data_IF_315840015569
#
_entry.id   IF_315840015569
#
_cell.length_a   1.000
_cell.length_b   1.000
_cell.length_c   1.000
_cell.angle_alpha   90.00
_cell.angle_beta   90.00
_cell.angle_gamma   90.00
#
_symmetry.space_group_name_H-M   'P 1'
#
loop_
_entity.id
_entity.type
_entity.pdbx_description
1 polymer ?
#
# COMPACT_ATOMS: atom_id res chain seq x y z
N UNK A 1 -20.59 -18.05 8.75
CA UNK A 1 -19.40 -17.44 9.09
C UNK A 1 -19.87 -15.72 9.39
N UNK A 2 -19.09 -15.20 10.61
CA UNK A 2 -19.63 -14.16 10.85
C UNK A 2 -19.45 -12.84 9.81
N UNK A 3 -20.18 -11.98 9.50
CA UNK A 3 -19.99 -11.29 8.61
C UNK A 3 -18.49 -10.77 8.09
N UNK A 4 -18.02 -9.93 9.53
CA UNK A 4 -16.58 -9.28 9.50
C UNK A 4 -15.61 -9.96 9.18
N UNK A 5 -15.45 -11.35 9.45
CA UNK A 5 -14.24 -12.19 9.46
C UNK A 5 -14.24 -12.42 7.57
N UNK A 6 -15.81 -12.78 7.19
CA UNK A 6 -15.62 -13.32 5.55
C UNK A 6 -15.45 -11.84 4.93
N UNK A 7 -15.36 -10.84 5.45
CA UNK A 7 -14.90 -8.82 5.10
C UNK A 7 -13.39 -9.23 5.31
N UNK A 8 -13.14 -9.73 6.65
CA UNK A 8 -11.36 -9.90 6.34
C UNK A 8 -10.55 -10.46 6.04
N UNK A 9 -11.09 -12.16 5.78
CA UNK A 9 -10.50 -12.76 4.76
C UNK A 9 -10.96 -12.71 3.56
N UNK A 10 -11.47 -11.92 3.05
CA UNK A 10 -11.72 -11.88 1.04
C UNK A 10 -10.75 -10.63 1.12
N UNK A 11 -10.67 -9.19 2.26
CA UNK A 11 -9.49 -8.52 1.76
C UNK A 11 -7.91 -9.18 2.37
N UNK A 12 -7.39 -10.10 2.81
CA UNK A 12 -6.55 -11.07 2.85
C UNK A 12 -5.84 -11.53 1.90
N UNK A 13 -7.35 -12.74 1.29
CA UNK A 13 -7.13 -13.07 0.40
C UNK A 13 -6.64 -12.69 -1.33
N UNK A 14 -7.08 -10.92 -1.07
CA UNK A 14 -6.82 -10.56 -1.97
C UNK A 14 -5.29 -9.82 -2.21
N UNK A 15 -4.77 -9.11 -0.90
CA UNK A 15 -3.93 -8.69 -0.65
C UNK A 15 -2.51 -9.70 -0.93
N UNK A 16 -2.92 -10.70 -0.67
CA UNK A 16 -2.03 -12.12 -0.81
C UNK A 16 -1.65 -12.72 -2.58
N UNK A 17 -3.07 -12.25 -2.94
CA UNK A 17 -2.76 -12.65 -4.81
C UNK A 17 -1.79 -11.43 -5.20
N UNK A 18 -2.28 -10.24 -4.84
CA UNK A 18 -1.24 -8.81 -4.96
C UNK A 18 0.13 -9.51 -4.96
N UNK A 19 0.57 -10.28 -3.75
CA UNK A 19 2.11 -10.18 -3.20
C UNK A 19 2.37 -11.58 -4.27
N UNK A 20 1.66 -12.56 -4.74
CA UNK A 20 2.30 -13.65 -5.76
C UNK A 20 2.45 -13.00 -6.97
N UNK A 21 1.87 -11.80 -7.68
CA UNK A 21 2.18 -11.51 -8.45
C UNK A 21 3.28 -9.86 -8.58
N UNK A 22 3.72 -9.29 -7.16
CA UNK A 22 4.92 -8.67 -6.92
C UNK A 22 6.00 -10.09 -6.89
N UNK A 23 5.82 -10.89 -5.97
CA UNK A 23 7.22 -11.44 -5.75
C UNK A 23 7.42 -12.09 -7.17
N UNK A 24 6.32 -12.95 -8.01
CA UNK A 24 6.71 -13.14 -9.35
C UNK A 24 7.21 -11.90 -10.04
N UNK A 25 7.09 -11.05 -10.07
CA UNK A 25 8.13 -9.97 -10.78
C UNK A 25 9.07 -9.88 -10.41
N UNK A 26 9.28 -10.05 -9.02
CA UNK A 26 10.98 -9.72 -8.42
C UNK A 26 11.33 -10.52 -8.91
N UNK A 27 11.21 -11.70 -8.48
CA UNK A 27 11.95 -12.95 -9.08
C UNK A 27 12.50 -13.05 -10.35
N UNK A 28 11.17 -12.57 -11.78
CA UNK A 28 11.26 -12.48 -13.23
C UNK A 28 12.71 -11.33 -13.21
N UNK A 29 12.46 -10.21 -12.32
CA UNK A 29 14.09 -9.05 -12.61
C UNK A 29 14.88 -9.21 -12.05
N UNK A 30 15.36 -10.46 -11.45
CA UNK A 30 15.95 -11.09 -10.84
C UNK A 30 16.78 -10.08 -10.01
N UNK A 31 16.76 -9.28 -8.99
CA UNK A 31 16.75 -8.38 -7.88
C UNK A 31 18.09 -8.25 -7.45
N UNK A 32 19.04 -8.01 -7.70
CA UNK A 32 20.36 -8.79 -6.56
C UNK A 32 20.70 -10.09 -6.74
N UNK A 33 20.74 -10.76 -7.90
CA UNK A 33 21.07 -12.01 -8.18
C UNK A 33 19.73 -13.36 -7.42
N UNK A 34 18.93 -12.89 -6.31
CA UNK A 34 18.69 -13.81 -5.71
C UNK A 34 17.41 -14.72 -6.32
N UNK A 35 17.00 -14.83 -7.81
CA UNK A 35 16.27 -15.54 -8.50
C UNK A 35 17.80 -16.56 -8.39
N UNK A 36 18.63 -16.06 -9.25
CA UNK A 36 19.70 -17.22 -9.45
C UNK A 36 20.25 -18.09 -7.95
N UNK A 37 20.20 -16.85 -7.21
CA UNK A 37 21.07 -17.61 -5.74
C UNK A 37 20.14 -18.73 -5.26
N UNK A 38 18.64 -18.63 -5.67
CA UNK A 38 17.64 -19.33 -5.08
C UNK A 38 17.62 -21.01 -5.85
N UNK A 39 17.99 -20.65 -7.20
CA UNK A 39 17.80 -21.94 -7.95
C UNK A 39 18.54 -22.85 -7.79
N UNK A 40 20.17 -22.20 -7.55
CA UNK A 40 21.37 -22.70 -7.21
C UNK A 40 21.69 -23.17 -6.14
N UNK A 41 20.83 -23.40 -5.11
CA UNK A 41 20.77 -23.89 -3.43
C UNK A 41 19.83 -24.48 -3.38
N UNK A 42 20.06 -26.04 -3.09
CA UNK A 42 19.17 -26.97 -2.19
C UNK A 42 17.48 -26.33 -1.43
N UNK A 43 17.94 -25.52 -0.68
CA UNK A 43 17.23 -24.57 0.37
C UNK A 43 16.17 -23.62 -0.55
N UNK A 44 16.73 -23.25 -2.02
CA UNK A 44 15.92 -22.62 -2.80
C UNK A 44 14.35 -22.49 -2.97
N UNK A 45 13.99 -23.52 -2.29
CA UNK A 45 12.25 -23.83 -2.54
C UNK A 45 11.69 -23.44 -0.92
N UNK A 46 12.88 -23.35 0.00
CA UNK A 46 12.81 -22.75 1.54
C UNK A 46 12.39 -21.37 1.37
N UNK A 47 13.67 -20.93 0.84
CA UNK A 47 13.79 -19.77 0.73
C UNK A 47 12.58 -18.65 -0.55
N UNK A 48 12.06 -19.37 -1.51
CA UNK A 48 10.70 -19.00 -2.17
C UNK A 48 9.67 -18.87 -1.22
N UNK A 49 9.45 -20.06 -0.56
CA UNK A 49 7.89 -20.44 0.52
C UNK A 49 8.17 -19.47 1.33
N UNK A 50 9.32 -19.24 2.04
CA UNK A 50 9.37 -18.00 3.26
C UNK A 50 9.24 -16.57 2.75
N UNK A 51 9.91 -16.50 1.59
CA UNK A 51 10.35 -15.40 0.96
C UNK A 51 8.39 -14.67 0.45
N UNK A 52 7.65 -15.51 -0.49
CA UNK A 52 6.61 -15.51 -0.78
C UNK A 52 5.19 -15.48 0.58
N UNK A 53 5.44 -15.88 1.19
CA UNK A 53 4.31 -15.97 2.82
C UNK A 53 4.53 -14.77 3.24
N UNK A 54 5.97 -14.63 3.66
CA UNK A 54 6.08 -13.05 4.23
C UNK A 54 5.59 -12.29 3.72
N UNK A 55 6.10 -12.07 2.57
CA UNK A 55 5.45 -10.91 1.60
C UNK A 55 4.37 -10.79 1.50
N UNK A 56 3.65 -12.09 1.40
CA UNK A 56 2.19 -12.57 1.53
C UNK A 56 1.46 -11.62 2.64
N UNK A 57 2.02 -12.20 3.62
CA UNK A 57 1.39 -11.42 5.14
C UNK A 57 1.22 -10.40 5.17
N UNK A 58 2.59 -8.98 4.22
CA UNK A 58 2.34 -7.71 4.25
C UNK A 58 1.33 -7.23 3.71
N UNK A 59 1.53 -7.69 2.31
CA UNK A 59 0.40 -7.39 1.45
C UNK A 59 -1.47 -7.51 1.83
N UNK A 60 -1.20 -8.74 2.56
CA UNK A 60 -2.68 -9.12 3.22
C UNK A 60 -3.09 -8.16 4.40
N UNK A 61 -1.92 -7.61 4.85
CA UNK A 61 -2.37 -6.90 5.73
C UNK A 61 -2.59 -5.30 5.71
N UNK A 62 -1.56 -5.10 4.69
CA UNK A 62 -1.88 -3.96 4.19
C UNK A 62 -3.06 -3.70 3.45
N UNK A 63 -3.91 -4.56 2.84
CA UNK A 63 -4.93 -4.42 2.06
C UNK A 63 -6.48 -4.77 3.14
N UNK A 64 -6.14 -5.39 4.32
CA UNK A 64 -6.82 -5.53 5.36
C UNK A 64 -7.27 -4.47 6.27
N UNK A 65 -5.95 -3.53 6.28
CA UNK A 65 -5.72 -2.50 7.10
C UNK A 65 -6.58 -1.40 6.23
N UNK A 66 -6.43 -1.45 5.04
CA UNK A 66 -7.44 0.05 3.95
C UNK A 66 -8.68 -0.36 3.53
N UNK A 67 -8.89 -1.70 3.45
CA UNK A 67 -10.99 -2.07 3.89
C UNK A 67 -11.17 -1.71 5.09
N UNK A 68 -10.29 -1.45 6.66
CA UNK A 68 -10.95 -1.45 7.58
C UNK A 68 -11.51 0.32 7.39
N UNK A 69 -10.24 0.99 6.81
CA UNK A 69 -10.57 2.37 6.60
C UNK A 69 -11.41 2.81 6.09
N UNK A 70 -11.51 2.02 4.83
CA UNK A 70 -13.01 2.78 4.51
C UNK A 70 -14.21 2.26 4.39
N UNK A 71 -14.37 1.42 5.32
CA UNK A 71 -15.43 0.63 5.69
C UNK A 71 -17.04 1.83 6.44
N UNK A 72 -16.27 3.24 6.68
CA UNK A 72 -16.98 3.99 7.47
C UNK A 72 -17.08 5.47 6.33
N UNK A 73 -16.48 4.93 5.25
CA UNK A 73 -16.89 6.38 4.20
C UNK A 73 -17.64 6.12 3.62
N UNK A 74 -18.67 7.45 3.28
CA UNK A 74 -20.11 7.30 2.71
C UNK A 74 -19.70 6.99 1.15
N UNK A 75 -20.60 6.22 0.69
CA UNK A 75 -20.48 5.59 -0.97
C UNK A 75 -21.54 7.06 -1.66
N UNK A 76 -20.29 7.98 -1.92
CA UNK A 76 -20.79 9.23 -2.50
C UNK A 76 -20.26 8.51 -4.44
N UNK A 77 -21.21 8.82 -5.41
CA UNK A 77 -21.45 8.31 -6.55
C UNK A 77 -20.16 8.73 -7.45
N UNK A 78 -18.77 8.79 -6.94
CA UNK A 78 -17.81 8.96 -7.92
C UNK A 78 -16.58 7.66 -7.57
N UNK A 79 -16.17 7.36 -8.53
CA UNK A 79 -15.16 5.99 -8.85
C UNK A 79 -14.13 5.98 -7.26
N UNK A 80 -14.12 4.89 -6.65
CA UNK A 80 -13.45 4.86 -5.10
C UNK A 80 -12.16 5.06 -5.64
N UNK A 81 -11.83 4.41 -6.95
CA UNK A 81 -10.09 5.05 -7.22
C UNK A 81 -9.91 6.31 -7.17
N UNK A 82 -10.67 7.08 -7.82
CA UNK A 82 -9.87 8.40 -7.86
C UNK A 82 -10.24 9.06 -6.76
N UNK A 83 -10.96 9.15 -5.43
CA UNK A 83 -10.40 9.72 -4.68
C UNK A 83 -9.87 9.57 -3.62
N UNK A 84 -9.36 8.68 -3.21
CA UNK A 84 -7.91 8.20 -2.25
C UNK A 84 -6.78 8.38 -3.19
N UNK A 85 -6.80 8.42 -4.57
CA UNK A 85 -5.66 9.20 -4.99
C UNK A 85 -5.13 10.45 -4.91
N UNK A 86 -6.46 11.53 -4.89
CA UNK A 86 -6.66 12.44 -4.69
C UNK A 86 -6.26 12.72 -3.34
N UNK A 87 -6.77 11.85 -2.34
CA UNK A 87 -6.35 12.77 -1.15
C UNK A 87 -4.87 12.19 -0.15
N UNK A 88 -4.02 10.79 -1.01
CA UNK A 88 -2.78 10.76 -1.31
C UNK A 88 -2.06 12.26 -1.96
N UNK A 89 -2.73 12.29 -3.10
CA UNK A 89 -1.97 12.96 -4.21
C UNK A 89 -1.77 14.68 -2.55
N UNK A 90 -2.76 15.58 -2.28
CA UNK A 90 -2.96 16.13 -1.66
C UNK A 90 -2.18 16.46 -0.09
N UNK A 91 -2.29 15.01 0.74
CA UNK A 91 -1.30 14.83 1.31
C UNK A 91 0.45 14.56 1.14
N UNK A 92 0.81 14.60 -0.17
CA UNK A 92 1.92 14.65 -0.47
C UNK A 92 2.54 15.71 -0.83
N UNK A 93 1.55 16.54 -1.67
CA UNK A 93 1.38 17.84 -2.28
C UNK A 93 1.72 18.79 -0.66
N UNK A 94 1.19 18.59 0.07
CA UNK A 94 1.05 19.54 1.53
C UNK A 94 2.51 19.41 2.06
N UNK A 95 2.81 18.14 2.32
CA UNK A 95 4.00 17.43 2.64
C UNK A 95 5.55 17.60 1.76
N UNK A 96 5.01 17.99 0.40
CA UNK A 96 6.03 18.53 -0.38
C UNK A 96 5.97 20.43 -0.47
N UNK A 97 5.21 20.68 -0.58
CA UNK A 97 5.20 22.44 -0.66
C UNK A 97 5.66 22.77 0.45
N UNK A 98 6.66 23.64 -0.11
CA UNK A 98 7.68 24.79 0.61
C UNK A 98 6.63 25.28 1.84
N UNK A 99 7.02 25.42 3.31
CA UNK A 99 6.63 26.37 3.69
C UNK A 99 6.21 27.71 3.53
N UNK A 100 5.09 28.07 3.54
CA UNK A 100 4.23 28.87 2.45
C UNK A 100 5.25 30.50 3.55
N UNK A 101 5.91 31.13 2.93
CA UNK A 101 7.12 32.24 3.39
C UNK A 101 5.59 33.00 3.90
N UNK A 102 5.70 33.23 5.22
CA UNK A 102 4.57 33.77 6.29
C UNK A 102 4.49 35.32 5.75
N UNK A 103 4.09 35.69 4.21
CA UNK A 103 3.98 37.46 3.74
C UNK A 103 3.12 38.05 5.77
N UNK A 104 4.27 39.31 5.97
CA UNK A 104 4.26 39.68 6.94
C UNK A 104 3.05 40.34 6.48
N UNK A 105 2.16 40.00 7.52
CA UNK A 105 0.52 40.98 7.73
C UNK A 105 1.21 42.23 7.90
N UNK A 106 0.58 43.21 6.76
CA UNK A 106 0.32 44.60 6.70
C UNK A 106 0.03 45.03 7.40
N UNK A 107 0.59 45.36 8.60
CA UNK A 107 -0.13 46.20 10.37
C UNK A 107 -0.03 47.47 9.47
N UNK A 108 -1.48 47.87 8.45
CA UNK A 108 -1.77 49.31 8.74
C UNK A 108 -1.40 49.90 9.77
N UNK A 109 -0.10 50.52 9.98
CA UNK A 109 -0.45 51.53 11.28
C UNK A 109 -1.78 52.72 10.92
N UNK A 110 -2.40 52.31 11.79
CA UNK A 110 -3.61 53.19 12.03
C UNK A 110 -3.06 54.64 12.31
N UNK A 111 -2.98 55.84 11.79
CA UNK A 111 -2.52 57.47 12.47
C UNK A 111 -3.04 57.91 13.35
#
# INVERSE_FOLDING_TARGET
MPPLVRFLLVHAAIGFVIAFVFVGGFLLADIGGMRTLMLASDIGFVAMALFTFMTGLTFSSVQMGVAVMLLGEPEDNQPPSSRWLRRIWEAAREWLAPPLERVPASIKKNR
#
